data_IF_875929461011
#
_entry.id   IF_875929461011
#
_cell.length_a   1.000
_cell.length_b   1.000
_cell.length_c   1.000
_cell.angle_alpha   90.00
_cell.angle_beta   90.00
_cell.angle_gamma   90.00
#
_symmetry.space_group_name_H-M   'P 1'
#
loop_
_entity.id
_entity.type
_entity.pdbx_description
1 polymer ?
#
# COMPACT_ATOMS: atom_id res chain seq x y z
N UNK A 1 22.21 -11.64 11.01
CA UNK A 1 21.71 -11.70 9.94
C UNK A 1 21.40 -12.61 9.14
N UNK A 2 19.81 -12.17 8.40
CA UNK A 2 19.37 -13.80 8.09
C UNK A 2 20.11 -13.06 6.13
N UNK A 3 20.83 -13.35 5.32
CA UNK A 3 21.01 -13.06 4.14
C UNK A 3 20.13 -13.48 3.02
N UNK A 4 19.76 -12.34 2.17
CA UNK A 4 18.45 -12.57 1.13
C UNK A 4 18.88 -14.00 0.14
N UNK A 5 19.68 -14.14 -0.03
CA UNK A 5 20.35 -15.45 -0.88
C UNK A 5 20.22 -16.77 -0.39
N UNK A 6 20.34 -16.86 0.77
CA UNK A 6 19.72 -18.27 1.94
C UNK A 6 18.40 -18.04 1.83
N UNK A 7 17.23 -16.78 1.75
CA UNK A 7 15.83 -16.32 2.28
C UNK A 7 14.88 -17.06 0.83
N UNK A 8 15.64 -15.84 0.17
CA UNK A 8 15.36 -16.40 -1.52
C UNK A 8 16.35 -17.56 -2.26
N UNK A 9 15.02 -18.45 -2.62
CA UNK A 9 15.72 -19.42 -3.76
C UNK A 9 15.34 -18.91 -5.30
N UNK A 10 16.02 -19.04 -6.10
CA UNK A 10 15.71 -18.80 -7.55
C UNK A 10 15.62 -20.16 -8.61
N UNK A 11 15.06 -20.14 -9.09
CA UNK A 11 14.95 -21.38 -10.20
C UNK A 11 15.97 -21.82 -10.71
N UNK A 12 16.99 -20.63 -11.43
CA UNK A 12 18.11 -20.54 -11.55
C UNK A 12 19.38 -19.53 -11.59
N UNK A 13 20.02 -19.67 -10.32
CA UNK A 13 20.70 -18.50 -9.89
C UNK A 13 21.44 -17.95 -11.48
N UNK A 14 21.95 -18.55 -12.07
CA UNK A 14 22.89 -17.61 -13.36
C UNK A 14 22.00 -17.03 -14.38
N UNK A 15 20.86 -17.35 -14.02
CA UNK A 15 19.36 -16.99 -14.88
C UNK A 15 18.37 -16.00 -14.68
N UNK A 16 18.99 -15.43 -12.83
CA UNK A 16 18.24 -14.64 -12.48
C UNK A 16 18.59 -13.30 -12.29
N UNK A 17 18.16 -12.63 -12.62
CA UNK A 17 18.07 -10.84 -12.05
C UNK A 17 17.64 -10.79 -10.61
N UNK A 18 18.05 -9.79 -9.89
CA UNK A 18 17.56 -8.72 -9.53
C UNK A 18 17.49 -7.20 -9.73
N UNK A 19 16.58 -6.39 -9.70
CA UNK A 19 16.00 -5.09 -10.11
C UNK A 19 15.47 -4.32 -8.95
N UNK A 20 16.16 -3.43 -8.41
CA UNK A 20 15.83 -2.53 -7.63
C UNK A 20 15.40 -1.09 -7.91
N UNK A 21 14.73 -1.30 -8.33
CA UNK A 21 13.69 0.14 -8.48
C UNK A 21 13.29 1.13 -7.60
N UNK A 22 13.98 2.37 -7.79
CA UNK A 22 13.33 3.60 -7.02
C UNK A 22 12.63 4.45 -7.46
N UNK A 23 12.28 4.35 -8.76
CA UNK A 23 10.79 5.55 -10.00
C UNK A 23 11.35 5.04 -11.03
N UNK A 24 10.54 6.03 -11.94
CA UNK A 24 10.06 5.40 -13.53
C UNK A 24 10.79 6.76 -14.00
N UNK A 25 11.65 7.29 -13.70
CA UNK A 25 12.62 7.85 -14.17
C UNK A 25 11.82 9.47 -14.09
N UNK A 26 10.91 9.44 -13.05
CA UNK A 26 10.32 10.80 -12.45
C UNK A 26 10.85 10.81 -11.34
N UNK A 27 11.20 11.90 -10.34
CA UNK A 27 11.71 11.48 -9.21
C UNK A 27 10.23 10.98 -8.21
N UNK A 28 9.23 11.99 -8.60
CA UNK A 28 7.95 12.16 -7.77
C UNK A 28 7.21 10.87 -8.01
N UNK A 29 7.11 9.62 -8.84
CA UNK A 29 6.85 8.34 -9.22
C UNK A 29 7.69 7.67 -8.53
N UNK A 30 7.44 7.41 -7.55
CA UNK A 30 7.96 6.22 -6.00
C UNK A 30 7.55 5.05 -6.77
N UNK A 31 8.78 3.98 -6.83
CA UNK A 31 8.53 2.62 -7.13
C UNK A 31 7.89 1.66 -5.80
N UNK A 32 7.72 2.27 -5.06
CA UNK A 32 7.21 1.48 -3.85
C UNK A 32 5.68 2.19 -4.08
N UNK A 33 5.22 3.35 -4.61
CA UNK A 33 3.75 3.67 -4.22
C UNK A 33 3.34 2.73 -5.25
N UNK A 34 3.88 2.49 -6.37
CA UNK A 34 3.64 1.63 -7.61
C UNK A 34 3.14 0.51 -7.31
N UNK A 35 4.00 -0.68 -6.77
CA UNK A 35 3.83 -1.65 -6.00
C UNK A 35 3.18 -1.38 -5.02
N UNK A 36 2.47 -0.50 -4.20
CA UNK A 36 2.25 -0.66 -3.14
C UNK A 36 0.58 -0.56 -3.79
N UNK A 37 0.23 0.21 -4.57
CA UNK A 37 -1.07 0.58 -5.15
C UNK A 37 -1.89 -0.67 -6.15
N UNK A 38 -0.81 -1.29 -6.44
CA UNK A 38 -0.57 -2.25 -7.83
C UNK A 38 -1.08 -1.05 -9.29
N UNK A 39 -0.59 -0.19 -9.07
CA UNK A 39 -0.48 0.50 -10.13
C UNK A 39 -0.08 -0.24 -11.75
N UNK A 40 -0.82 -0.31 -12.89
CA UNK A 40 0.26 -1.00 -14.12
C UNK A 40 1.40 -0.78 -14.11
N UNK A 41 1.87 0.71 -13.84
CA UNK A 41 3.43 1.16 -14.01
C UNK A 41 4.20 0.07 -12.85
N UNK A 42 3.86 -0.52 -12.30
CA UNK A 42 4.79 -1.53 -11.57
C UNK A 42 5.62 -2.24 -12.36
N UNK A 43 4.53 -2.60 -13.37
CA UNK A 43 4.48 -3.77 -14.26
C UNK A 43 5.58 -3.00 -15.65
N UNK A 44 4.78 -2.02 -16.11
CA UNK A 44 5.71 -1.70 -16.83
C UNK A 44 7.36 -0.80 -16.55
N UNK A 45 7.71 -0.45 -15.41
CA UNK A 45 8.87 0.13 -14.81
C UNK A 45 10.03 -1.59 -15.11
N UNK A 46 9.57 -2.74 -14.42
CA UNK A 46 10.04 -4.01 -14.28
C UNK A 46 10.34 -4.50 -15.98
N UNK A 47 9.24 -4.45 -16.89
CA UNK A 47 9.33 -4.79 -18.26
C UNK A 47 10.15 -3.81 -19.25
N UNK A 48 10.19 -2.49 -18.74
CA UNK A 48 10.54 -1.83 -19.76
C UNK A 48 12.27 -1.81 -20.18
N UNK A 49 12.39 -1.96 -21.83
CA UNK A 49 13.58 -3.03 -22.02
C UNK A 49 14.59 -1.39 -22.41
N UNK A 50 15.76 -1.05 -22.10
CA UNK A 50 16.71 0.03 -22.82
C UNK A 50 18.09 -1.17 -23.46
N UNK A 51 18.64 -0.61 -24.24
CA UNK A 51 20.18 -1.54 -24.23
C UNK A 51 20.90 -1.42 -23.33
N UNK A 52 20.68 -0.52 -22.47
CA UNK A 52 21.64 -0.41 -20.94
C UNK A 52 20.82 -1.52 -19.85
N UNK A 53 22.52 -1.77 -19.19
CA UNK A 53 22.22 -2.26 -18.26
C UNK A 53 20.97 -3.06 -17.33
N UNK A 54 20.83 -1.68 -17.03
CA UNK A 54 19.87 -1.14 -16.19
C UNK A 54 18.18 -1.90 -16.12
N UNK A 55 18.15 -1.49 -17.57
CA UNK A 55 16.92 -2.22 -18.06
C UNK A 55 16.92 -3.37 -19.49
N UNK A 56 17.74 -3.93 -18.91
CA UNK A 56 18.29 -5.65 -20.32
C UNK A 56 18.69 -6.22 -19.67
N UNK A 57 17.52 -7.52 -19.46
CA UNK A 57 17.97 -8.55 -18.89
C UNK A 57 18.45 -9.61 -19.39
N UNK A 58 19.15 -9.45 -21.07
CA UNK A 58 20.22 -10.51 -21.03
C UNK A 58 19.61 -12.05 -21.60
N UNK A 59 20.21 -12.90 -20.64
CA UNK A 59 19.57 -13.95 -20.86
C UNK A 59 18.88 -14.98 -20.02
N UNK A 60 18.64 -13.70 -18.72
CA UNK A 60 18.14 -14.13 -17.63
C UNK A 60 16.43 -14.55 -18.19
N UNK A 61 16.25 -15.49 -17.56
CA UNK A 61 14.74 -16.35 -17.49
C UNK A 61 13.85 -15.70 -15.94
N UNK A 62 14.48 -14.88 -15.47
CA UNK A 62 13.92 -14.72 -13.94
C UNK A 62 14.09 -13.17 -13.73
N UNK A 63 13.37 -12.31 -12.92
CA UNK A 63 13.97 -11.36 -12.47
C UNK A 63 12.87 -11.21 -10.70
N UNK A 64 14.08 -10.98 -9.86
CA UNK A 64 13.46 -10.61 -8.37
C UNK A 64 13.11 -9.37 -8.78
N UNK A 65 11.92 -8.33 -8.53
CA UNK A 65 11.87 -7.11 -8.25
C UNK A 65 11.58 -6.27 -6.83
N UNK A 66 12.29 -5.48 -6.51
CA UNK A 66 12.04 -4.91 -5.28
C UNK A 66 11.77 -3.48 -5.43
N UNK A 67 11.14 -2.88 -4.84
CA UNK A 67 11.02 -1.28 -4.72
C UNK A 67 11.39 -0.61 -3.64
N UNK A 68 12.06 0.49 -3.69
CA UNK A 68 13.03 1.46 -2.50
C UNK A 68 12.11 1.81 -1.51
N UNK A 69 12.28 1.23 -0.79
CA UNK A 69 11.12 1.71 0.33
C UNK A 69 11.62 3.22 1.68
N UNK A 70 11.46 4.30 0.66
CA UNK A 70 12.10 5.28 1.18
C UNK A 70 11.32 5.88 2.56
N UNK A 71 10.68 4.99 3.40
CA UNK A 71 10.02 5.31 4.77
C UNK A 71 11.26 4.96 5.73
N UNK A 72 12.07 4.14 5.41
CA UNK A 72 13.56 3.87 6.37
C UNK A 72 14.57 4.10 5.72
N UNK A 73 14.62 4.44 4.10
CA UNK A 73 15.88 5.02 3.85
C UNK A 73 16.18 4.58 2.76
N UNK A 74 17.31 5.26 1.78
CA UNK A 74 17.77 4.49 0.42
C UNK A 74 18.45 3.28 0.42
N UNK A 75 18.83 2.75 1.77
CA UNK A 75 19.26 0.99 1.26
C UNK A 75 18.03 -0.10 1.61
N UNK A 76 17.00 0.65 1.82
CA UNK A 76 16.12 -0.25 2.14
C UNK A 76 14.86 -0.70 0.99
N UNK A 77 14.99 -1.71 0.80
CA UNK A 77 13.92 -2.43 -0.25
C UNK A 77 12.68 -2.82 -0.08
N UNK A 78 11.44 -3.08 -0.86
CA UNK A 78 10.32 -3.84 -0.24
C UNK A 78 10.41 -4.87 -1.59
N UNK A 79 10.15 -6.46 -1.25
CA UNK A 79 10.08 -7.34 -2.14
C UNK A 79 8.49 -7.27 -3.04
N UNK A 80 8.87 -7.10 -4.37
CA UNK A 80 7.24 -6.79 -4.88
C UNK A 80 6.92 -8.50 -5.68
N UNK A 81 7.99 -9.20 -5.85
CA UNK A 81 7.90 -10.43 -6.31
C UNK A 81 8.76 -11.07 -7.07
N UNK A 82 8.85 -12.59 -7.66
CA UNK A 82 9.83 -13.17 -8.71
C UNK A 82 8.62 -13.25 -9.74
N UNK A 83 9.16 -13.07 -10.83
CA UNK A 83 8.46 -12.76 -12.42
C UNK A 83 9.45 -13.77 -13.26
N UNK A 84 8.65 -14.35 -13.74
CA UNK A 84 9.40 -14.97 -15.29
C UNK A 84 9.33 -14.35 -16.35
N UNK A 85 10.03 -14.10 -16.94
CA UNK A 85 10.32 -12.93 -18.23
C UNK A 85 10.74 -14.24 -19.66
N UNK A 86 9.68 -13.68 -20.44
CA UNK A 86 9.40 -13.38 -21.91
C UNK A 86 9.75 -12.92 -22.20
N UNK A 87 10.80 -13.04 -23.60
CA UNK A 87 11.18 -12.15 -24.48
C UNK A 87 10.04 -11.84 -25.64
N UNK A 88 10.13 -10.70 -26.56
CA UNK A 88 9.12 -10.24 -27.45
C UNK A 88 9.76 -10.61 -28.61
N UNK A 89 9.54 -11.55 -29.94
CA UNK A 89 10.31 -11.47 -31.16
C UNK A 89 9.77 -10.86 -32.10
N UNK A 90 10.02 -9.87 -32.87
CA UNK A 90 11.14 -9.09 -32.85
C UNK A 90 11.30 -8.33 -30.90
N UNK A 91 12.36 -8.11 -30.78
CA UNK A 91 12.99 -7.54 -29.92
C UNK A 91 12.34 -5.88 -29.71
N UNK A 92 11.79 -5.71 -28.45
CA UNK A 92 11.17 -4.14 -28.44
C UNK A 92 11.83 -3.37 -28.17
N UNK A 93 12.74 -1.94 -28.02
CA UNK A 93 12.93 -1.50 -27.32
C UNK A 93 12.76 0.19 -27.41
N UNK A 94 13.36 0.76 -26.06
CA UNK A 94 12.38 1.95 -25.35
C UNK A 94 11.06 2.11 -25.34
N UNK A 95 10.88 0.77 -24.91
CA UNK A 95 9.04 0.40 -24.50
C UNK A 95 9.28 -0.81 -23.19
N UNK A 96 7.81 -1.56 -23.26
CA UNK A 96 7.81 -2.52 -22.87
C UNK A 96 8.37 -3.75 -23.84
N UNK A 97 9.79 -4.38 -23.08
CA UNK A 97 10.53 -5.04 -24.30
C UNK A 97 10.39 -6.68 -23.58
N UNK A 98 9.91 -6.92 -22.28
CA UNK A 98 9.94 -8.31 -21.49
C UNK A 98 8.03 -8.42 -21.27
N UNK A 99 7.20 -9.45 -21.68
CA UNK A 99 6.44 -10.40 -20.88
C UNK A 99 6.87 -10.52 -19.48
N UNK A 100 6.30 -10.28 -18.91
CA UNK A 100 6.57 -10.32 -16.94
C UNK A 100 5.27 -11.59 -16.49
N UNK A 101 5.79 -12.21 -16.50
CA UNK A 101 4.43 -13.59 -15.24
C UNK A 101 5.11 -13.50 -13.86
N UNK A 102 3.82 -12.83 -13.14
CA UNK A 102 4.41 -13.05 -11.48
C UNK A 102 4.28 -14.53 -11.49
N UNK A 103 5.00 -14.98 -10.27
CA UNK A 103 5.17 -16.51 -10.08
C UNK A 103 4.55 -16.57 -8.61
N UNK A 104 4.30 -17.82 -7.94
CA UNK A 104 3.59 -17.78 -6.96
C UNK A 104 4.44 -17.99 -5.48
N UNK A 105 5.85 -18.48 -6.01
CA UNK A 105 6.66 -18.42 -5.06
C UNK A 105 7.15 -17.03 -4.25
N UNK A 106 7.18 -17.17 -2.74
CA UNK A 106 7.30 -16.25 -1.94
C UNK A 106 6.31 -15.29 -2.12
N UNK A 107 4.39 -15.52 -2.64
CA UNK A 107 3.88 -14.60 -2.56
C UNK A 107 3.48 -14.30 -1.40
N UNK A 108 3.23 -14.85 -0.09
CA UNK A 108 3.50 -14.21 1.04
C UNK A 108 4.26 -13.16 1.21
N UNK A 109 5.57 -12.60 0.58
CA UNK A 109 6.34 -11.94 1.18
C UNK A 109 6.05 -10.95 0.37
N UNK A 110 5.24 -11.04 -0.35
CA UNK A 110 5.00 -9.73 -1.35
C UNK A 110 4.64 -8.08 -0.64
N UNK A 111 5.25 -7.57 -0.57
CA UNK A 111 4.59 -5.88 0.14
C UNK A 111 5.17 -5.73 1.83
N UNK A 112 5.93 -7.47 2.26
CA UNK A 112 5.97 -7.86 3.61
C UNK A 112 7.64 -7.83 3.80
N UNK A 113 8.19 -8.29 3.20
CA UNK A 113 9.33 -8.58 3.44
C UNK A 113 10.23 -7.37 2.82
N UNK A 114 10.77 -6.65 4.05
CA UNK A 114 12.11 -5.45 3.17
C UNK A 114 13.19 -6.12 3.42
N UNK A 115 14.30 -5.70 2.34
CA UNK A 115 15.87 -5.80 2.61
C UNK A 115 16.70 -4.88 3.06
N UNK A 116 17.47 -4.85 3.87
CA UNK A 116 18.41 -3.37 4.13
C UNK A 116 19.47 -3.87 3.10
N UNK A 117 20.38 -3.20 2.29
CA UNK A 117 21.07 -2.93 1.61
C UNK A 117 22.80 -2.52 2.86
N UNK A 118 23.75 -3.30 2.54
CA UNK A 118 24.95 -2.56 3.10
C UNK A 118 25.41 -0.80 2.80
N UNK A 119 25.38 -0.93 1.51
CA UNK A 119 25.02 0.72 1.24
C UNK A 119 24.26 1.03 0.12
N UNK A 120 23.45 2.32 -0.39
CA UNK A 120 22.81 3.03 -1.17
C UNK A 120 22.97 2.62 -2.29
N UNK A 121 22.44 2.22 -3.62
CA UNK A 121 22.81 2.04 -4.66
C UNK A 121 22.91 3.03 -5.39
N UNK A 122 22.38 4.43 -5.18
CA UNK A 122 22.99 5.58 -5.92
C UNK A 122 22.82 5.93 -7.23
N UNK A 123 23.66 6.32 -7.65
CA UNK A 123 24.07 5.91 -9.45
C UNK A 123 24.87 4.78 -9.56
N UNK A 124 24.41 3.81 -9.55
CA UNK A 124 25.49 2.51 -9.40
C UNK A 124 23.84 1.71 -9.97
N UNK A 125 24.67 0.81 -10.55
CA UNK A 125 23.72 -0.42 -11.72
C UNK A 125 22.53 -0.88 -10.42
N UNK A 126 21.30 -0.74 -11.14
CA UNK A 126 20.31 -1.49 -10.02
C UNK A 126 19.74 -2.71 -11.05
N UNK A 127 19.81 -3.51 -11.81
CA UNK A 127 19.61 -4.15 -12.09
C UNK A 127 21.09 -5.29 -12.64
N UNK A 128 20.93 -6.38 -11.38
CA UNK A 128 21.94 -7.45 -10.91
C UNK A 128 21.63 -8.96 -10.94
N UNK A 129 23.09 -9.39 -11.95
CA UNK A 129 22.66 -10.73 -11.49
C UNK A 129 22.30 -11.58 -10.06
N UNK A 130 21.29 -12.56 -9.73
CA UNK A 130 21.25 -12.60 -8.04
C UNK A 130 22.41 -13.28 -7.79
N UNK A 131 23.14 -14.39 -8.60
CA UNK A 131 24.19 -15.04 -8.09
C UNK A 131 25.41 -13.76 -7.61
N UNK A 132 25.71 -12.55 -7.86
CA UNK A 132 26.84 -12.06 -7.22
C UNK A 132 26.05 -10.74 -6.71
N UNK A 133 24.77 -10.66 -6.28
CA UNK A 133 24.33 -9.65 -5.58
C UNK A 133 24.57 -9.69 -3.77
N UNK A 134 24.69 -10.76 -3.69
CA UNK A 134 25.49 -11.04 -2.09
C UNK A 134 26.47 -10.47 -1.78
N UNK A 135 27.81 -10.02 -2.81
CA UNK A 135 29.00 -10.00 -2.42
C UNK A 135 28.84 -8.45 -3.00
N UNK A 136 27.85 -8.03 -3.73
CA UNK A 136 28.02 -6.66 -4.18
C UNK A 136 27.56 -5.66 -3.46
N UNK A 137 26.36 -5.92 -2.89
CA UNK A 137 25.23 -5.23 -2.24
C UNK A 137 25.06 -5.91 -0.46
N UNK A 138 25.81 -6.86 0.09
CA UNK A 138 25.13 -7.53 0.94
C UNK A 138 24.15 -7.17 1.76
N UNK A 139 22.98 -7.75 0.61
CA UNK A 139 21.86 -7.43 1.17
C UNK A 139 21.11 -8.42 2.13
N UNK A 140 20.63 -8.44 3.41
CA UNK A 140 19.85 -9.14 4.24
C UNK A 140 18.63 -8.56 4.56
N UNK A 141 17.49 -9.28 5.41
CA UNK A 141 16.56 -9.56 5.48
C UNK A 141 16.56 -8.85 6.61
N UNK A 142 15.52 -7.42 6.83
CA UNK A 142 15.76 -6.10 7.49
C UNK A 142 14.42 -6.93 8.57
N UNK A 143 13.30 -6.95 7.55
CA UNK A 143 12.07 -6.92 8.56
C UNK A 143 10.98 -7.89 7.49
N UNK A 144 10.19 -8.81 8.19
CA UNK A 144 9.13 -9.28 7.31
C UNK A 144 7.78 -8.86 8.28
N UNK A 145 7.12 -8.00 7.77
CA UNK A 145 5.93 -7.11 8.40
C UNK A 145 5.11 -8.21 8.48
N UNK A 146 4.26 -7.56 9.56
CA UNK A 146 3.20 -9.09 9.84
C UNK A 146 2.17 -9.08 8.93
N UNK A 147 1.71 -7.57 8.43
CA UNK A 147 0.94 -7.31 7.33
C UNK A 147 1.44 -6.68 6.17
N UNK A 148 0.47 -6.40 5.14
CA UNK A 148 1.23 -5.68 4.00
C UNK A 148 1.52 -4.21 4.02
N UNK A 149 2.91 -3.72 3.74
CA UNK A 149 3.23 -2.52 4.66
C UNK A 149 2.46 -1.70 3.73
N UNK A 150 1.45 -0.62 3.97
CA UNK A 150 0.98 0.08 3.62
C UNK A 150 1.75 1.66 3.75
N UNK A 151 1.35 2.51 2.81
CA UNK A 151 2.02 3.61 2.74
C UNK A 151 1.97 4.72 3.92
N UNK A 152 2.92 5.61 3.69
CA UNK A 152 2.74 6.04 5.45
C UNK A 152 1.42 7.18 4.41
N UNK A 153 1.09 7.85 5.66
CA UNK A 153 -0.41 8.76 5.68
C UNK A 153 -0.04 9.94 4.38
N UNK A 154 -1.15 9.57 3.28
CA UNK A 154 -1.07 10.29 2.46
C UNK A 154 -1.19 11.66 2.08
N UNK A 155 -2.00 12.03 3.42
CA UNK A 155 -2.24 13.80 3.33
C UNK A 155 -4.09 13.45 3.39
N UNK A 156 -4.73 14.21 4.56
CA UNK A 156 -6.02 14.27 4.79
C UNK A 156 -7.00 14.49 3.55
N UNK A 157 -6.50 15.18 2.52
CA UNK A 157 -7.15 15.01 1.01
C UNK A 157 -7.32 13.96 0.26
N UNK A 158 -6.51 13.24 0.60
CA UNK A 158 -6.10 12.03 -0.22
C UNK A 158 -6.35 10.39 0.24
N UNK A 159 -6.85 10.55 1.36
CA UNK A 159 -7.70 10.00 2.59
C UNK A 159 -8.48 8.87 1.58
N UNK A 160 -8.24 7.58 0.83
CA UNK A 160 -9.31 6.66 0.21
C UNK A 160 -8.70 5.48 0.60
N UNK A 161 -9.12 4.40 1.77
CA UNK A 161 -8.68 3.38 2.06
C UNK A 161 -9.49 2.53 2.22
N UNK A 162 -9.42 1.15 2.09
CA UNK A 162 -10.25 0.12 1.97
C UNK A 162 -10.26 -0.20 3.35
N UNK A 163 -11.17 -1.30 3.77
CA UNK A 163 -11.55 -1.32 5.28
C UNK A 163 -10.32 -2.75 6.07
N UNK A 164 -9.88 -3.29 4.66
CA UNK A 164 -8.60 -3.94 5.28
C UNK A 164 -7.68 -3.18 5.66
N UNK A 165 -7.25 -2.49 4.54
CA UNK A 165 -5.91 -1.25 4.88
C UNK A 165 -6.01 -0.79 6.43
N UNK A 166 -7.29 -0.60 6.57
CA UNK A 166 -8.27 0.45 7.74
C UNK A 166 -7.36 -0.65 8.75
N UNK A 167 -7.65 -2.21 9.09
CA UNK A 167 -7.70 -2.59 10.05
C UNK A 167 -6.13 -3.20 10.52
N UNK A 168 -5.13 -3.04 9.10
CA UNK A 168 -3.93 -3.09 9.10
C UNK A 168 -3.07 -1.85 9.37
N UNK A 169 -3.92 -0.68 9.36
CA UNK A 169 -3.11 0.54 9.86
C UNK A 169 -3.05 0.26 11.36
N UNK A 170 -4.42 0.03 11.70
CA UNK A 170 -4.75 0.24 13.17
C UNK A 170 -3.99 -0.72 13.79
N UNK A 171 -4.15 -1.73 13.32
CA UNK A 171 -3.30 -3.46 13.97
C UNK A 171 -1.84 -3.05 14.16
N UNK A 172 -0.85 -2.71 13.34
CA UNK A 172 0.52 -2.26 13.13
C UNK A 172 0.92 -0.74 14.21
N UNK A 173 -0.64 -0.25 14.68
CA UNK A 173 0.13 0.94 15.11
C UNK A 173 0.83 1.99 14.42
N UNK A 174 0.78 2.03 12.70
CA UNK A 174 1.40 2.75 11.72
C UNK A 174 1.41 4.36 11.93
N UNK A 175 2.80 4.82 12.74
CA UNK A 175 2.93 5.79 13.11
C UNK A 175 2.56 7.44 12.52
N UNK A 176 2.57 7.24 10.91
CA UNK A 176 2.05 8.34 10.15
C UNK A 176 0.87 8.61 10.29
N UNK A 177 0.10 7.30 10.43
CA UNK A 177 -1.67 7.38 10.07
C UNK A 177 -2.02 7.68 11.65
N UNK A 178 -1.39 7.31 12.51
CA UNK A 178 -2.01 7.41 14.29
C UNK A 178 -1.61 8.93 14.26
N UNK A 179 -0.26 9.70 14.09
CA UNK A 179 -0.06 11.02 14.14
C UNK A 179 -1.03 12.02 13.75
N UNK A 180 -1.44 11.50 12.11
CA UNK A 180 -1.91 12.26 11.67
C UNK A 180 -3.25 12.29 11.80
N UNK A 181 -4.00 11.13 12.52
CA UNK A 181 -5.63 11.42 11.90
C UNK A 181 -5.78 11.37 14.10
N UNK A 182 -4.98 11.42 14.75
CA UNK A 182 -5.12 11.57 16.51
C UNK A 182 -5.27 12.98 16.20
N UNK A 183 -4.76 13.98 16.12
CA UNK A 183 -4.52 15.88 16.39
C UNK A 183 -5.72 16.17 15.63
N UNK A 184 -6.53 15.49 14.73
CA UNK A 184 -7.70 16.35 14.17
C UNK A 184 -9.19 15.44 14.72
N UNK A 185 -9.86 16.71 14.52
CA UNK A 185 -11.33 16.25 14.32
C UNK A 185 -11.45 15.84 12.75
N UNK A 186 -13.02 15.69 12.45
CA UNK A 186 -13.33 15.97 10.94
C UNK A 186 -14.52 15.17 10.87
N UNK A 187 -15.16 15.40 9.87
CA UNK A 187 -16.24 14.62 9.00
C UNK A 187 -15.43 13.78 8.18
N UNK A 188 -16.12 12.18 8.16
CA UNK A 188 -15.47 11.20 7.62
C UNK A 188 -16.87 10.82 6.61
N UNK A 189 -16.40 10.28 5.31
CA UNK A 189 -17.36 9.43 4.23
C UNK A 189 -16.99 7.73 4.79
N UNK A 190 -17.37 6.49 5.05
CA UNK A 190 -17.59 5.29 4.41
C UNK A 190 -18.58 5.02 3.49
N UNK A 191 -17.79 4.43 2.70
CA UNK A 191 -18.65 4.08 0.99
C UNK A 191 -18.57 2.70 0.65
N UNK A 192 -20.16 2.44 0.87
CA UNK A 192 -20.16 0.86 0.33
C UNK A 192 -19.60 0.75 -0.84
N UNK A 193 -18.27 -0.08 -1.53
CA UNK A 193 -18.39 -0.06 -2.87
C UNK A 193 -19.39 -1.12 -3.94
N UNK A 194 -20.20 -1.91 -2.77
CA UNK A 194 -21.10 -3.08 -3.52
C UNK A 194 -22.20 -2.50 -4.32
N UNK A 195 -22.83 -1.33 -3.22
CA UNK A 195 -24.13 -0.86 -3.45
C UNK A 195 -23.71 0.40 -4.10
N UNK A 196 -22.88 1.46 -3.71
CA UNK A 196 -22.45 2.52 -3.91
C UNK A 196 -22.96 4.04 -2.67
N UNK A 197 -23.41 3.13 -1.69
CA UNK A 197 -24.42 4.15 -0.82
C UNK A 197 -23.05 4.68 0.05
N UNK A 198 -23.77 5.55 1.25
CA UNK A 198 -22.05 6.53 1.72
C UNK A 198 -23.02 6.49 3.13
N UNK A 199 -22.46 6.25 3.76
CA UNK A 199 -22.35 6.93 5.30
C UNK A 199 -21.76 7.93 5.71
N UNK A 200 -22.13 9.03 5.99
CA UNK A 200 -21.27 10.08 6.58
C UNK A 200 -21.42 10.17 8.20
N UNK A 201 -19.84 10.25 8.76
CA UNK A 201 -19.90 10.50 10.25
C UNK A 201 -19.31 10.99 10.47
N UNK A 202 -18.49 11.70 12.03
CA UNK A 202 -18.23 12.54 12.74
C UNK A 202 -17.17 11.78 13.90
N UNK A 203 -16.01 12.52 14.11
CA UNK A 203 -15.04 12.11 14.86
C UNK A 203 -14.70 14.12 15.50
N UNK A 204 -16.25 14.07 16.33
CA UNK A 204 -15.98 15.34 16.92
C UNK A 204 -15.79 15.17 18.85
N UNK A 205 -15.44 14.12 19.43
CA UNK A 205 -14.82 13.89 20.81
C UNK A 205 -13.51 14.62 21.01
N UNK A 206 -13.27 14.51 21.95
CA UNK A 206 -11.64 15.52 22.38
C UNK A 206 -10.82 14.21 22.76
N UNK A 207 -10.69 12.93 22.56
CA UNK A 207 -9.75 12.26 22.41
C UNK A 207 -9.50 11.16 21.05
N UNK A 208 -8.52 11.31 20.75
CA UNK A 208 -7.56 11.01 19.69
C UNK A 208 -8.53 10.71 18.24
N UNK A 209 -9.25 12.55 18.01
CA UNK A 209 -9.63 12.91 17.01
C UNK A 209 -10.49 11.66 15.92
N UNK A 210 -9.96 11.84 14.57
CA UNK A 210 -10.51 10.58 14.05
C UNK A 210 -10.12 9.43 13.89
N UNK A 211 -8.39 9.11 14.06
CA UNK A 211 -7.91 7.68 14.80
C UNK A 211 -8.80 7.11 15.91
N UNK A 212 -9.65 7.46 16.66
CA UNK A 212 -10.42 6.79 17.81
C UNK A 212 -11.48 6.09 16.97
N UNK A 213 -11.94 7.27 16.62
CA UNK A 213 -13.16 6.46 15.88
C UNK A 213 -13.23 5.42 14.85
N UNK A 214 -12.23 5.73 13.67
CA UNK A 214 -11.34 4.61 12.60
C UNK A 214 -11.28 3.33 13.50
N UNK A 215 -10.24 3.39 14.32
CA UNK A 215 -10.07 1.96 15.26
C UNK A 215 -11.15 1.77 15.46
N UNK A 216 -12.27 2.16 16.00
CA UNK A 216 -13.53 0.99 16.76
C UNK A 216 -14.03 0.72 15.43
N UNK A 217 -13.64 0.45 14.14
CA UNK A 217 -14.26 0.20 12.92
C UNK A 217 -13.19 -0.85 12.38
N UNK A 218 -12.26 -0.89 12.51
CA UNK A 218 -10.81 -1.88 12.56
C UNK A 218 -10.83 -3.01 13.70
N UNK A 219 -11.89 -2.71 14.12
CA UNK A 219 -11.74 -4.37 15.21
C UNK A 219 -12.00 -5.92 13.96
N UNK A 220 -10.68 -6.55 14.50
CA UNK A 220 -11.31 -7.88 13.45
C UNK A 220 -12.26 -8.36 13.93
N UNK A 221 -12.89 -8.74 14.83
CA UNK A 221 -14.26 -9.15 15.68
C UNK A 221 -15.60 -8.82 15.47
N UNK A 222 -15.46 -6.88 15.37
CA UNK A 222 -16.35 -6.44 15.43
C UNK A 222 -16.53 -4.68 14.67
N UNK A 223 -16.58 -5.21 13.15
CA UNK A 223 -15.77 -3.69 12.60
C UNK A 223 -16.78 -2.73 12.49
N UNK A 224 -17.88 -2.66 12.96
CA UNK A 224 -18.93 -1.73 13.16
C UNK A 224 -18.97 -0.38 13.50
N UNK A 225 -18.39 -0.51 14.98
CA UNK A 225 -17.70 1.04 15.74
C UNK A 225 -18.71 1.45 16.51
N UNK A 226 -19.64 0.04 16.45
CA UNK A 226 -21.32 0.49 17.09
C UNK A 226 -22.35 1.48 16.13
N UNK A 227 -22.08 1.07 15.24
CA UNK A 227 -23.12 2.05 14.10
C UNK A 227 -23.99 0.76 13.78
N UNK A 228 -25.53 1.30 14.49
CA UNK A 228 -26.47 -0.04 14.28
C UNK A 228 -26.81 -0.09 12.93
N UNK A 229 -26.80 0.10 11.44
CA UNK A 229 -26.85 -0.31 10.13
C UNK A 229 -25.77 -1.58 10.32
N UNK A 230 -24.38 -1.24 10.61
CA UNK A 230 -23.28 -2.10 10.57
C UNK A 230 -23.37 -3.27 11.36
N UNK A 231 -23.97 -3.12 11.86
CA UNK A 231 -24.19 -4.00 13.00
C UNK A 231 -25.17 -5.34 12.49
N UNK A 232 -26.26 -4.61 11.76
CA UNK A 232 -27.29 -5.56 11.15
C UNK A 232 -26.32 -6.08 9.55
N UNK A 233 -25.87 -5.28 8.75
CA UNK A 233 -24.70 -5.59 7.95
C UNK A 233 -24.14 -6.77 8.11
N UNK A 234 -23.31 -6.58 9.45
CA UNK A 234 -22.39 -7.63 9.87
C UNK A 234 -22.87 -9.07 10.30
N UNK A 235 -24.00 -8.77 10.96
CA UNK A 235 -24.86 -9.84 11.79
C UNK A 235 -25.38 -10.84 10.27
N UNK A 236 -26.04 -10.27 9.40
CA UNK A 236 -26.76 -10.90 8.24
C UNK A 236 -25.09 -11.50 7.20
N UNK A 237 -23.79 -11.04 7.43
CA UNK A 237 -22.78 -11.24 6.42
C UNK A 237 -21.46 -10.46 7.47
N UNK A 238 -20.58 -11.50 8.04
CA UNK A 238 -19.72 -10.87 8.46
C UNK A 238 -18.77 -10.53 7.98
N UNK A 239 -18.34 -11.33 6.68
CA UNK A 239 -17.16 -10.54 6.07
C UNK A 239 -17.45 -9.70 5.44
N UNK A 240 -18.72 -9.39 5.18
CA UNK A 240 -19.30 -7.78 4.43
C UNK A 240 -18.73 -6.63 4.07
N UNK A 241 -18.19 -6.00 5.46
CA UNK A 241 -17.73 -4.74 5.77
C UNK A 241 -16.05 -5.05 5.54
N UNK A 242 -15.86 -5.87 5.43
CA UNK A 242 -14.14 -6.25 5.39
C UNK A 242 -13.89 -5.94 3.96
N UNK A 243 -14.99 -6.61 2.97
CA UNK A 243 -14.90 -7.07 1.54
C UNK A 243 -15.10 -5.36 1.05
N UNK A 244 -15.88 -4.50 1.25
CA UNK A 244 -16.87 -3.55 0.91
C UNK A 244 -16.65 -2.27 0.97
N UNK A 245 -16.38 -1.73 2.66
CA UNK A 245 -16.15 -0.66 2.97
C UNK A 245 -14.95 0.16 2.34
N UNK A 246 -14.98 1.14 2.22
CA UNK A 246 -13.78 2.30 1.79
C UNK A 246 -14.11 3.06 2.43
N UNK A 247 -13.37 4.12 2.80
CA UNK A 247 -13.28 5.59 3.85
C UNK A 247 -12.21 6.43 3.86
N UNK A 248 -12.81 7.60 3.68
CA UNK A 248 -12.43 8.51 3.35
C UNK A 248 -12.52 10.24 3.99
N UNK A 249 -12.15 10.96 3.74
CA UNK A 249 -12.36 12.57 4.93
C UNK A 249 -12.89 13.24 3.93
N UNK A 250 -13.82 14.25 4.63
CA UNK A 250 -14.55 14.79 3.92
C UNK A 250 -13.91 16.56 4.49
N UNK A 251 -13.79 16.55 5.58
CA UNK A 251 -13.45 17.93 6.29
C UNK A 251 -12.73 17.38 7.47
N UNK A 252 -11.76 18.11 8.31
CA UNK A 252 -11.03 18.25 9.22
C UNK A 252 -10.88 19.23 10.04
N UNK A 253 -10.78 19.52 11.30
CA UNK A 253 -10.98 20.68 12.28
C UNK A 253 -9.80 20.40 13.59
N UNK A 254 -9.54 21.56 13.51
CA UNK A 254 -8.73 21.86 14.67
C UNK A 254 -9.46 21.31 16.33
N UNK A 255 -8.55 19.95 17.19
CA UNK A 255 -8.80 19.92 18.57
C UNK A 255 -9.47 20.72 19.18
N UNK A 256 -9.68 21.96 19.02
CA UNK A 256 -10.23 23.09 20.02
C UNK A 256 -11.72 23.62 19.29
N UNK A 257 -11.96 22.62 18.30
CA UNK A 257 -13.55 23.30 17.43
C UNK A 257 -14.16 22.37 18.86
N UNK A 258 -15.69 23.36 18.29
CA UNK A 258 -16.80 23.08 19.37
C UNK A 258 -17.41 21.95 18.72
N UNK A 259 -18.00 21.04 19.46
CA UNK A 259 -18.43 19.85 19.20
C UNK A 259 -19.34 19.94 18.39
N UNK A 260 -20.01 20.98 18.36
CA UNK A 260 -21.93 21.27 17.98
C UNK A 260 -21.70 21.80 16.50
N UNK A 261 -20.35 22.80 16.26
CA UNK A 261 -19.87 23.07 15.02
C UNK A 261 -19.38 21.85 14.14
N UNK A 262 -18.63 20.65 14.38
CA UNK A 262 -18.36 19.55 13.35
C UNK A 262 -19.98 18.86 13.53
N UNK A 263 -20.83 18.69 13.99
CA UNK A 263 -22.27 18.08 14.39
C UNK A 263 -22.88 18.62 12.88
N UNK A 264 -22.93 20.09 12.76
CA UNK A 264 -23.86 20.58 11.83
C UNK A 264 -23.18 20.37 10.96
N UNK A 265 -21.76 20.32 10.86
CA UNK A 265 -20.92 20.17 9.52
C UNK A 265 -21.21 18.70 8.91
N UNK A 266 -21.26 17.52 10.08
CA UNK A 266 -21.90 16.52 9.46
C UNK A 266 -23.14 16.30 8.86
N UNK A 267 -24.39 17.30 9.75
CA UNK A 267 -25.51 17.31 9.14
C UNK A 267 -25.51 18.03 7.81
N UNK A 268 -24.25 18.96 7.40
CA UNK A 268 -24.51 19.40 6.29
C UNK A 268 -23.66 18.47 5.19
N UNK A 269 -23.10 17.97 5.16
CA UNK A 269 -22.40 16.62 4.51
C UNK A 269 -23.36 15.69 4.22
N UNK A 270 -24.35 14.70 5.17
CA UNK A 270 -25.61 14.11 5.18
C UNK A 270 -26.30 14.68 4.05
N UNK A 271 -26.68 15.66 4.28
CA UNK A 271 -28.11 16.53 3.27
C UNK A 271 -27.40 16.70 1.76
N UNK A 272 -25.84 17.31 1.76
CA UNK A 272 -25.23 17.34 0.08
C UNK A 272 -25.03 16.25 -0.35
N UNK A 273 -24.74 15.11 0.58
CA UNK A 273 -24.65 13.58 -0.36
C UNK A 273 -25.91 12.93 -0.56
N UNK A 274 -27.16 13.28 0.37
CA UNK A 274 -28.52 12.61 0.46
C UNK A 274 -28.28 11.35 1.13
N UNK A 275 -26.96 11.39 2.16
CA UNK A 275 -27.29 9.41 2.78
C UNK A 275 -27.78 9.17 3.72
N UNK A 276 -29.10 10.40 4.65
CA UNK A 276 -30.50 9.84 4.96
C UNK A 276 -31.34 9.41 4.14
N UNK A 277 -31.73 9.56 2.83
CA UNK A 277 -32.45 8.99 1.93
C UNK A 277 -31.80 7.81 1.31
N UNK A 278 -30.57 8.08 0.40
CA UNK A 278 -29.93 6.78 -0.36
C UNK A 278 -28.77 6.26 0.34
N UNK A 279 -28.27 6.82 1.27
CA UNK A 279 -27.24 6.05 2.15
C UNK A 279 -27.91 5.20 3.19
N UNK A 280 -27.08 5.79 4.41
CA UNK A 280 -26.99 4.51 5.44
C UNK A 280 -26.91 5.09 6.53
N UNK A 281 -27.40 6.54 6.43
CA UNK A 281 -27.45 7.36 7.61
C UNK A 281 -28.31 7.32 8.20
N UNK A 282 -29.43 6.53 9.53
CA UNK A 282 -30.66 6.79 10.13
C UNK A 282 -30.84 7.27 11.27
N UNK A 283 -30.12 8.42 11.13
CA UNK A 283 -30.22 9.34 12.33
C UNK A 283 -30.28 10.51 11.68
#
# INVERSE_FOLDING_TARGET
>A
MIKLTDFIKTPDINSTKIKFNMNSGNVNEKAWDMLLEDKPDWIKINAWKKKQTNNNFGNAKYVIALAQYYPYGPEYFVFGGLYKIEKFEPEVFDDVGYKLTLMDEYKEYRKRLIIKLAKPIGRDVYNRLYARVQDQLNPEIYEISPDVKLGQFPGYQNVSIKHVDLQQIVSGDEPSWKNALSYVKGVYVITDLNTGQLYVGSASGNTEGIWQRWSSYANFQNPTGGNKEFNIIHEKTPSYITQYFQYSILEIFDTKTKIETIIERENYWKNVLDTKKHGMNHN
#
